data_IF_343597727884
#
_entry.id   IF_343597727884
#
_cell.length_a   1.000
_cell.length_b   1.000
_cell.length_c   1.000
_cell.angle_alpha   90.00
_cell.angle_beta   90.00
_cell.angle_gamma   90.00
#
_symmetry.space_group_name_H-M   'P 1'
#
loop_
_entity.id
_entity.type
_entity.pdbx_description
1 polymer ?
#
# COMPACT_ATOMS: atom_id res chain seq x y z
N UNK A 1 -22.69 -16.12 8.45
CA UNK A 1 -21.65 -15.88 7.64
C UNK A 1 -20.51 -15.31 9.01
N UNK A 2 -18.89 -15.96 8.46
CA UNK A 2 -17.92 -15.89 9.43
C UNK A 2 -17.45 -14.15 9.55
N UNK A 3 -17.63 -13.51 8.84
CA UNK A 3 -17.20 -12.25 8.76
C UNK A 3 -17.69 -11.24 7.27
N UNK A 4 -18.69 -11.49 6.72
CA UNK A 4 -19.56 -10.58 6.31
C UNK A 4 -19.02 -10.03 4.74
N UNK A 5 -17.86 -9.85 4.20
CA UNK A 5 -17.00 -9.37 3.50
C UNK A 5 -17.64 -8.93 2.23
N UNK A 6 -18.17 -7.36 1.39
CA UNK A 6 -19.01 -7.57 0.29
C UNK A 6 -17.35 -8.42 -1.02
N UNK A 7 -18.10 -9.01 -1.72
CA UNK A 7 -16.93 -9.11 -3.12
C UNK A 7 -16.03 -7.87 -3.45
N UNK A 8 -14.79 -8.44 -3.57
CA UNK A 8 -13.58 -7.30 -4.34
C UNK A 8 -13.32 -6.70 -2.79
N UNK A 9 -13.46 -6.03 -2.03
CA UNK A 9 -12.99 -5.56 -0.48
C UNK A 9 -11.67 -6.38 -0.23
N UNK A 10 -11.30 -7.15 -0.17
CA UNK A 10 -10.32 -8.75 0.05
C UNK A 10 -10.06 -9.17 -1.36
N UNK A 11 -8.99 -9.44 -1.76
CA UNK A 11 -8.57 -10.33 -2.65
C UNK A 11 -7.21 -10.52 -2.42
N UNK A 12 -6.90 -12.19 -2.64
CA UNK A 12 -5.60 -12.41 -2.21
C UNK A 12 -4.60 -13.48 -3.28
N UNK A 13 -4.32 -13.20 -3.71
CA UNK A 13 -3.28 -13.41 -4.81
C UNK A 13 -1.79 -14.46 -4.40
N UNK A 14 -1.82 -15.37 -4.42
CA UNK A 14 -0.74 -15.85 -4.06
C UNK A 14 0.55 -16.56 -5.07
N UNK A 15 1.51 -16.45 -4.93
CA UNK A 15 2.55 -16.66 -6.34
C UNK A 15 4.44 -16.07 -5.70
N UNK A 16 4.81 -15.81 -6.70
CA UNK A 16 6.66 -15.27 -5.88
C UNK A 16 6.31 -13.90 -6.32
N UNK A 17 6.92 -12.92 -5.30
CA UNK A 17 6.68 -11.54 -5.05
C UNK A 17 7.34 -10.91 -6.55
N UNK A 18 8.41 -11.73 -6.92
CA UNK A 18 9.03 -10.81 -7.97
C UNK A 18 8.17 -11.46 -9.95
N UNK A 19 7.17 -12.17 -9.33
CA UNK A 19 5.98 -12.16 -10.25
C UNK A 19 5.01 -10.89 -10.08
N UNK A 20 4.78 -11.16 -9.12
CA UNK A 20 3.42 -10.26 -8.78
C UNK A 20 3.44 -8.60 -8.33
N UNK A 21 4.81 -8.73 -7.73
CA UNK A 21 4.72 -7.09 -7.16
C UNK A 21 5.47 -6.27 -8.30
N UNK A 22 5.45 -6.45 -9.67
CA UNK A 22 5.69 -5.53 -10.75
C UNK A 22 4.18 -5.05 -11.55
N UNK A 23 3.81 -6.00 -11.42
CA UNK A 23 2.16 -5.60 -12.05
C UNK A 23 1.78 -5.04 -11.15
N UNK A 24 1.23 -5.07 -10.26
CA UNK A 24 0.71 -4.00 -9.12
C UNK A 24 1.42 -2.72 -8.96
N UNK A 25 2.68 -2.57 -9.03
CA UNK A 25 3.50 -1.71 -9.15
C UNK A 25 3.34 -0.55 -10.24
N UNK A 26 3.10 -1.33 -11.14
CA UNK A 26 2.96 -0.68 -12.64
C UNK A 26 1.67 -0.73 -13.23
N UNK A 27 0.87 -0.85 -12.64
CA UNK A 27 -1.21 -0.99 -12.47
C UNK A 27 -1.32 0.40 -12.49
N UNK A 28 -1.98 0.78 -13.69
CA UNK A 28 -2.48 2.39 -14.16
C UNK A 28 -3.83 2.71 -12.56
N UNK A 29 -4.50 1.45 -12.58
CA UNK A 29 -5.61 1.97 -11.83
C UNK A 29 -5.33 1.23 -10.26
N UNK A 30 -4.18 1.36 -9.12
CA UNK A 30 -3.93 0.95 -8.51
C UNK A 30 -3.52 2.55 -7.62
N UNK A 31 -3.99 2.44 -6.94
CA UNK A 31 -4.47 4.02 -6.43
C UNK A 31 -3.16 4.29 -5.16
N UNK A 32 -2.43 3.07 -4.48
CA UNK A 32 -1.45 2.89 -3.10
C UNK A 32 -0.75 1.53 -3.32
N UNK A 33 0.81 1.65 -3.07
CA UNK A 33 0.95 -0.15 -2.70
C UNK A 33 1.99 0.25 -1.61
N UNK A 34 1.85 -0.77 -0.72
CA UNK A 34 2.56 -1.02 0.49
C UNK A 34 3.65 -2.24 -0.05
N UNK A 35 4.78 -1.75 0.09
CA UNK A 35 6.10 -2.68 -0.27
C UNK A 35 6.83 -3.65 0.76
N UNK A 36 6.06 -3.82 1.81
CA UNK A 36 6.04 -4.75 3.25
C UNK A 36 6.08 -6.11 1.59
N UNK A 37 6.94 -6.91 2.86
CA UNK A 37 6.99 -7.88 2.20
C UNK A 37 8.76 -8.20 1.25
N UNK A 38 9.13 -6.70 0.92
CA UNK A 38 10.32 -6.58 0.21
C UNK A 38 11.25 -5.99 1.28
N UNK A 39 11.87 -6.09 2.29
CA UNK A 39 12.88 -5.90 3.08
C UNK A 39 13.86 -6.70 2.92
N UNK A 40 14.96 -6.23 2.87
CA UNK A 40 16.29 -6.71 2.65
C UNK A 40 16.39 -7.32 1.64
N UNK A 41 15.72 -6.47 0.36
CA UNK A 41 15.90 -6.41 -1.13
C UNK A 41 15.54 -4.90 -1.65
N UNK A 42 16.74 -3.98 -1.20
CA UNK A 42 16.58 -3.07 -1.42
C UNK A 42 16.34 -2.71 -3.12
N UNK A 43 17.24 -3.26 -4.03
CA UNK A 43 17.19 -3.15 -5.20
C UNK A 43 15.81 -3.39 -6.14
N UNK A 44 15.17 -4.30 -5.58
CA UNK A 44 13.61 -4.71 -5.91
C UNK A 44 12.77 -4.08 -5.36
N UNK A 45 12.99 -3.52 -4.20
CA UNK A 45 12.15 -2.37 -4.03
C UNK A 45 12.35 -1.09 -4.67
N UNK A 46 13.69 -0.58 -4.71
CA UNK A 46 13.44 0.54 -5.88
C UNK A 46 13.04 0.22 -7.27
N UNK A 47 13.40 -1.23 -7.82
CA UNK A 47 12.54 -0.79 -9.11
C UNK A 47 10.87 -1.08 -9.12
N UNK A 48 10.24 -1.59 -8.06
CA UNK A 48 8.76 -1.25 -7.78
C UNK A 48 8.57 0.26 -7.48
N UNK A 49 9.78 1.05 -6.79
CA UNK A 49 9.24 2.36 -6.50
C UNK A 49 9.14 2.89 -8.06
N UNK A 50 9.87 2.60 -8.60
CA UNK A 50 10.39 3.21 -10.32
C UNK A 50 8.99 3.00 -10.89
N UNK A 51 8.39 1.69 -11.21
CA UNK A 51 7.40 1.40 -11.63
C UNK A 51 5.69 1.84 -11.51
N UNK A 52 5.85 2.07 -9.74
CA UNK A 52 4.71 3.15 -9.11
C UNK A 52 5.07 5.03 -9.79
N UNK A 53 5.84 5.19 -10.38
CA UNK A 53 5.97 6.67 -10.19
C UNK A 53 5.22 6.80 -11.77
N UNK A 54 5.42 5.83 -12.79
CA UNK A 54 4.37 5.88 -13.86
C UNK A 54 2.89 6.82 -13.75
N UNK A 55 2.18 6.40 -12.81
CA UNK A 55 1.24 7.41 -12.36
C UNK A 55 1.20 7.74 -10.54
N UNK A 56 2.14 8.51 -10.12
CA UNK A 56 2.50 8.49 -9.21
C UNK A 56 1.13 7.67 -7.91
N UNK A 57 1.20 7.23 -8.01
CA UNK A 57 0.88 6.18 -6.86
C UNK A 57 1.41 5.99 -5.53
N UNK A 58 0.96 6.01 -4.51
CA UNK A 58 1.24 6.29 -3.01
C UNK A 58 2.28 5.19 -2.93
N UNK A 59 3.58 5.55 -2.63
CA UNK A 59 3.77 4.05 -2.04
C UNK A 59 4.59 3.98 -0.66
N UNK A 60 3.97 3.29 -0.07
CA UNK A 60 4.81 2.70 2.08
C UNK A 60 5.97 2.00 0.94
N UNK A 61 7.50 2.50 1.40
CA UNK A 61 8.38 1.83 1.26
C UNK A 61 9.04 0.66 2.38
N UNK A 62 9.75 0.11 1.27
CA UNK A 62 10.02 -1.13 2.20
C UNK A 62 10.57 -1.00 3.32
N UNK A 63 10.73 -1.40 4.61
CA UNK A 63 11.29 -1.38 5.68
C UNK A 63 12.61 -1.73 5.34
N UNK A 64 13.62 -1.36 6.31
CA UNK A 64 14.85 -1.84 6.06
C UNK A 64 15.06 -3.31 6.84
N UNK A 65 14.24 -3.56 7.53
CA UNK A 65 13.65 -5.04 8.52
C UNK A 65 12.40 -4.96 8.23
N UNK A 66 12.10 -6.40 8.00
CA UNK A 66 9.98 -6.39 8.31
C UNK A 66 9.90 -6.58 9.67
N UNK A 67 8.82 -5.98 9.77
CA UNK A 67 8.57 -5.56 11.20
C UNK A 67 7.75 -6.50 11.75
N UNK A 68 7.92 -7.05 13.46
CA UNK A 68 7.63 -7.60 14.35
C UNK A 68 5.94 -8.10 14.15
N UNK A 69 5.34 -8.38 13.99
CA UNK A 69 3.52 -8.47 13.44
C UNK A 69 2.75 -8.84 14.94
N UNK A 70 3.65 -9.37 15.79
CA UNK A 70 3.14 -9.71 16.89
C UNK A 70 3.09 -8.49 17.73
N UNK A 71 3.20 -7.42 17.58
CA UNK A 71 3.59 -5.95 18.18
C UNK A 71 2.35 -5.40 17.81
N UNK A 72 1.48 -4.59 18.90
CA UNK A 72 0.73 -3.51 18.83
C UNK A 72 1.20 -2.72 17.02
N UNK A 73 0.50 -2.59 16.32
CA UNK A 73 0.40 -1.18 15.52
C UNK A 73 0.42 0.04 15.86
N UNK A 74 1.17 1.03 15.50
CA UNK A 74 0.88 2.30 15.86
C UNK A 74 0.04 2.15 14.53
N UNK A 75 -0.65 3.87 14.22
CA UNK A 75 -1.10 4.30 12.76
C UNK A 75 -0.51 4.79 11.89
N UNK A 76 0.72 4.84 11.86
CA UNK A 76 1.19 4.73 10.46
C UNK A 76 0.93 4.32 9.35
N UNK A 77 0.78 3.12 9.20
CA UNK A 77 -0.08 2.10 8.07
C UNK A 77 -1.06 3.00 7.28
N UNK A 78 -1.97 3.05 8.78
CA UNK A 78 -3.61 3.12 8.44
C UNK A 78 -3.38 4.75 7.92
N UNK A 79 -2.49 5.68 8.25
CA UNK A 79 -2.62 6.71 7.93
C UNK A 79 -2.23 6.86 6.21
N UNK A 80 -0.93 6.19 6.41
CA UNK A 80 -0.59 6.13 4.97
C UNK A 80 -1.53 6.25 3.67
N UNK A 81 -2.35 5.38 4.19
CA UNK A 81 -3.46 4.83 2.78
C UNK A 81 -4.32 6.06 3.32
N UNK A 82 -4.75 6.52 3.50
CA UNK A 82 -5.81 7.52 3.86
C UNK A 82 -5.80 9.22 3.16
N UNK A 83 -6.68 9.82 2.15
CA UNK A 83 -6.32 10.93 2.05
C UNK A 83 -6.83 12.27 2.37
N UNK A 84 -6.66 13.27 2.79
CA UNK A 84 -7.08 14.71 3.35
C UNK A 84 -8.12 15.36 2.08
N UNK A 85 -9.40 15.13 2.41
CA UNK A 85 -9.98 15.89 1.57
C UNK A 85 -10.73 17.31 2.49
N UNK A 86 -9.59 18.43 2.61
CA UNK A 86 -10.46 19.37 3.09
C UNK A 86 -11.87 20.01 2.27
N UNK A 87 -12.98 20.08 3.19
CA UNK A 87 -13.67 21.15 2.13
C UNK A 87 -14.43 21.70 3.40
N UNK A 88 -14.37 23.08 2.86
CA UNK A 88 -14.73 24.81 3.09
C UNK A 88 -15.81 24.69 3.22
N UNK A 89 -16.80 25.21 4.79
CA UNK A 89 -18.22 25.48 4.46
C UNK A 89 -18.47 26.87 5.37
N UNK A 90 -19.31 27.45 4.78
CA UNK A 90 -19.34 29.03 5.93
C UNK A 90 -19.81 29.05 6.92
N UNK A 91 -19.78 29.43 8.17
CA UNK A 91 -19.83 29.31 9.08
C UNK A 91 -20.39 30.71 9.46
N UNK A 92 -21.97 30.89 10.18
CA UNK A 92 -22.11 32.14 10.52
C UNK A 92 -21.61 32.88 11.67
N UNK A 93 -21.45 34.04 12.07
CA UNK A 93 -21.12 34.56 13.24
C UNK A 93 -22.59 35.12 14.13
#
# INVERSE_FOLDING_TARGET
>A
ATSDLPGGVVNVLTGRVAETAPWLASHMDVNAIDLTGAAGDAEHARQLEVAAADNLKRVLRAPDTEPDWTLPPGTKRLTSHLELKTVWHPIGV
#
